data_IF_740394977427
#
_entry.id   IF_740394977427
#
_cell.length_a   1.000
_cell.length_b   1.000
_cell.length_c   1.000
_cell.angle_alpha   90.00
_cell.angle_beta   90.00
_cell.angle_gamma   90.00
#
_symmetry.space_group_name_H-M   'P 1'
#
loop_
_entity.id
_entity.type
_entity.pdbx_description
1 polymer ?
#
# COMPACT_ATOMS: atom_id res chain seq x y z
N UNK A 1 1.34 -29.39 14.86
CA UNK A 1 1.54 -28.68 15.11
C UNK A 1 1.01 -27.47 14.98
N UNK A 2 0.09 -26.80 14.66
CA UNK A 2 -0.25 -25.38 14.40
C UNK A 2 -0.22 -24.41 15.48
N UNK A 3 0.94 -23.68 15.52
CA UNK A 3 0.75 -22.58 16.53
C UNK A 3 -0.55 -22.04 16.35
N UNK A 4 -1.51 -21.43 17.74
CA UNK A 4 -2.56 -20.63 17.81
C UNK A 4 -2.25 -19.55 16.75
N UNK A 5 -3.80 -19.13 16.14
CA UNK A 5 -3.53 -18.13 15.28
C UNK A 5 -2.77 -16.73 15.81
N UNK A 6 -2.81 -16.58 16.98
CA UNK A 6 -2.92 -15.79 17.58
C UNK A 6 -0.61 -15.74 17.99
N UNK A 7 -0.38 -16.60 18.11
CA UNK A 7 1.23 -16.67 18.23
C UNK A 7 1.70 -16.48 16.38
N UNK A 8 0.81 -16.74 15.28
CA UNK A 8 1.42 -16.55 13.94
C UNK A 8 1.31 -14.52 14.12
N UNK A 9 0.06 -14.14 14.18
CA UNK A 9 -0.18 -12.97 14.25
C UNK A 9 0.81 -11.84 15.36
N UNK A 10 1.27 -12.57 16.32
CA UNK A 10 2.49 -11.83 17.22
C UNK A 10 3.89 -11.91 16.53
N UNK A 11 4.16 -13.40 15.96
CA UNK A 11 5.50 -13.37 15.40
C UNK A 11 5.39 -12.49 13.93
N UNK A 12 4.15 -11.83 13.30
CA UNK A 12 3.91 -10.96 12.10
C UNK A 12 3.64 -9.44 13.09
N UNK A 13 3.76 -9.38 14.47
CA UNK A 13 3.90 -8.05 14.87
C UNK A 13 5.32 -7.59 15.08
N UNK A 14 5.90 -8.86 15.27
CA UNK A 14 7.68 -8.77 16.11
C UNK A 14 8.29 -8.34 14.51
N UNK A 15 8.20 -9.25 13.82
CA UNK A 15 8.98 -8.98 12.72
C UNK A 15 9.45 -7.47 11.71
N UNK A 16 7.70 -6.43 12.48
CA UNK A 16 7.90 -5.13 10.96
C UNK A 16 8.78 -4.13 11.25
N UNK A 17 9.47 -4.09 12.19
CA UNK A 17 10.75 -3.24 12.38
C UNK A 17 12.21 -3.37 11.17
N UNK A 18 12.10 -5.44 10.93
CA UNK A 18 13.09 -5.41 10.11
C UNK A 18 12.29 -5.46 8.57
N UNK A 19 11.35 -5.65 8.45
CA UNK A 19 10.21 -5.60 7.54
C UNK A 19 10.45 -3.90 6.88
N UNK A 20 10.23 -3.26 7.70
CA UNK A 20 10.53 -1.68 7.35
C UNK A 20 11.70 -1.07 7.13
N UNK A 21 12.97 -1.99 7.21
CA UNK A 21 14.03 -1.75 6.92
C UNK A 21 14.21 -1.88 5.53
N UNK A 22 13.68 -3.65 5.05
CA UNK A 22 13.57 -3.79 4.41
C UNK A 22 12.83 -3.19 2.92
N UNK A 23 12.28 -2.49 3.52
CA UNK A 23 10.44 -1.72 2.77
C UNK A 23 11.73 -0.35 2.25
N UNK A 24 12.33 0.37 2.98
CA UNK A 24 13.10 1.13 2.29
C UNK A 24 13.83 0.89 1.30
N UNK A 25 15.09 -0.26 1.16
CA UNK A 25 15.83 -0.83 0.56
C UNK A 25 15.23 -1.40 -0.95
N UNK A 26 13.85 -1.89 -0.52
CA UNK A 26 13.22 -1.66 -1.75
C UNK A 26 12.92 -0.79 -2.50
N UNK A 27 12.34 0.40 -2.06
CA UNK A 27 11.97 1.57 -2.21
C UNK A 27 13.28 2.40 -2.98
N UNK A 28 14.47 2.10 -2.34
CA UNK A 28 15.87 3.02 -3.18
C UNK A 28 15.81 2.23 -4.44
N UNK A 29 16.10 0.59 -4.33
CA UNK A 29 16.91 0.00 -5.66
C UNK A 29 15.26 0.23 -6.57
N UNK A 30 14.51 0.66 -6.32
CA UNK A 30 13.12 1.13 -7.75
C UNK A 30 12.76 2.59 -7.64
N UNK A 31 13.39 3.07 -7.06
CA UNK A 31 13.01 4.43 -6.62
C UNK A 31 13.18 5.52 -8.55
N UNK A 32 14.16 4.98 -9.07
CA UNK A 32 14.59 5.72 -10.45
C UNK A 32 13.49 4.75 -11.53
N UNK A 33 13.12 3.87 -11.35
CA UNK A 33 11.91 3.16 -12.21
C UNK A 33 10.87 3.64 -11.92
N UNK A 34 10.42 4.33 -10.57
CA UNK A 34 8.82 4.75 -9.98
C UNK A 34 8.89 6.08 -11.09
N UNK A 35 9.92 6.60 -10.33
CA UNK A 35 10.09 8.33 -10.71
C UNK A 35 9.92 8.26 -12.20
N UNK A 36 10.95 7.77 -12.86
CA UNK A 36 11.14 7.58 -14.27
C UNK A 36 8.95 7.07 -15.15
N UNK A 37 8.37 6.03 -14.65
CA UNK A 37 7.28 5.14 -14.78
C UNK A 37 6.33 6.55 -14.49
N UNK A 38 6.20 7.38 -13.71
CA UNK A 38 5.50 8.48 -13.09
C UNK A 38 5.35 9.66 -13.94
N UNK A 39 6.64 9.85 -14.47
CA UNK A 39 6.92 10.91 -15.49
C UNK A 39 6.56 10.35 -16.82
N UNK A 40 6.74 9.27 -16.77
CA UNK A 40 6.46 9.04 -18.34
C UNK A 40 5.04 9.03 -18.79
N UNK A 41 3.72 9.31 -17.59
CA UNK A 41 2.28 9.39 -17.68
C UNK A 41 2.08 10.90 -18.37
N UNK A 42 1.80 10.43 -19.60
CA UNK A 42 0.81 11.44 -20.50
C UNK A 42 -0.41 12.61 -20.22
N UNK A 43 -0.30 13.50 -19.20
CA UNK A 43 -1.19 13.89 -18.71
C UNK A 43 -2.63 14.67 -19.58
N UNK A 44 -1.72 15.11 -20.48
CA UNK A 44 -2.17 16.26 -21.86
C UNK A 44 -2.19 17.35 -21.42
N UNK A 45 -1.63 17.79 -20.44
CA UNK A 45 -1.76 19.58 -19.78
C UNK A 45 -2.63 19.24 -18.77
N UNK A 46 -3.28 17.83 -18.35
CA UNK A 46 -4.84 18.15 -16.95
C UNK A 46 -3.59 17.87 -15.69
N UNK A 47 -4.25 17.83 -14.46
CA UNK A 47 -3.58 17.07 -13.45
C UNK A 47 -3.87 15.82 -13.35
N UNK A 48 -2.77 15.26 -13.00
CA UNK A 48 -2.59 13.80 -12.93
C UNK A 48 -3.57 13.48 -11.53
N UNK A 49 -4.78 12.33 -11.59
CA UNK A 49 -5.49 11.86 -10.44
C UNK A 49 -5.06 10.69 -10.10
N UNK A 50 -4.25 10.41 -8.63
CA UNK A 50 -3.90 9.40 -8.31
C UNK A 50 -5.32 9.01 -7.20
N UNK A 51 -5.57 7.84 -7.79
CA UNK A 51 -6.66 6.81 -6.70
C UNK A 51 -5.48 5.70 -5.87
N UNK A 52 -6.22 6.18 -4.69
CA UNK A 52 -5.89 4.66 -3.73
C UNK A 52 -6.93 3.85 -3.69
N UNK A 53 -6.50 2.80 -3.98
CA UNK A 53 -7.83 1.94 -3.90
C UNK A 53 -7.07 0.75 -2.88
N UNK A 54 -8.49 -0.75 -2.49
CA UNK A 54 -7.65 -1.78 -1.64
C UNK A 54 -8.89 -2.44 -1.44
N UNK A 55 -9.09 -3.74 -1.24
CA UNK A 55 -10.30 -4.47 -0.01
C UNK A 55 -9.61 -4.82 1.27
N UNK A 56 -10.96 -4.92 2.13
CA UNK A 56 -10.95 -4.19 3.59
C UNK A 56 -9.65 -3.50 4.34
N UNK A 57 -9.06 -4.58 5.06
CA UNK A 57 -7.38 -3.32 5.71
C UNK A 57 -6.96 -2.72 4.57
N UNK A 58 -6.47 -2.92 3.58
CA UNK A 58 -5.87 -2.74 2.21
C UNK A 58 -6.49 -1.34 1.98
N UNK A 59 -7.60 -1.06 1.58
CA UNK A 59 -8.22 0.15 1.90
C UNK A 59 -7.74 1.37 2.81
N UNK A 60 -7.53 1.12 3.84
CA UNK A 60 -6.83 1.86 4.99
C UNK A 60 -5.68 2.71 5.05
N UNK A 61 -5.29 1.88 4.10
CA UNK A 61 -3.71 1.75 3.50
C UNK A 61 -4.08 3.51 2.83
N UNK A 62 -4.71 3.42 1.93
CA UNK A 62 -5.18 4.30 1.45
C UNK A 62 -5.57 6.04 2.23
N UNK A 63 -6.41 5.07 2.71
CA UNK A 63 -6.84 6.32 3.82
C UNK A 63 -6.19 7.15 4.58
N UNK A 64 -5.10 6.39 5.25
CA UNK A 64 -4.02 7.17 5.81
C UNK A 64 -3.01 8.02 5.20
N UNK A 65 -3.18 7.15 4.04
CA UNK A 65 -1.82 8.66 2.82
C UNK A 65 -2.55 9.56 2.34
N UNK A 66 -3.66 9.84 2.46
CA UNK A 66 -4.32 10.49 1.44
C UNK A 66 -4.58 11.73 2.38
N UNK A 67 -4.77 11.68 4.11
CA UNK A 67 -4.79 12.74 4.47
C UNK A 67 -3.28 13.42 5.07
N UNK A 68 -2.41 12.42 4.76
CA UNK A 68 -0.75 12.72 4.52
C UNK A 68 -0.53 13.56 3.42
N UNK A 69 -0.56 13.51 2.28
CA UNK A 69 -0.70 13.69 1.27
C UNK A 69 -1.39 15.36 0.85
N UNK A 70 -0.63 16.50 0.08
CA UNK A 70 -1.31 17.74 -0.18
C UNK A 70 -1.88 17.29 -1.98
N UNK A 71 -2.65 17.68 -2.06
CA UNK A 71 -3.02 18.06 -3.08
C UNK A 71 -2.48 19.13 -4.20
N UNK A 72 -1.90 19.21 -5.29
CA UNK A 72 -1.68 20.33 -6.11
C UNK A 72 -1.54 20.95 -7.09
N UNK A 73 -1.33 21.78 -8.34
CA UNK A 73 -2.11 21.79 -9.86
C UNK A 73 -1.81 20.40 -10.88
N UNK A 74 -0.50 20.10 -10.42
CA UNK A 74 -0.16 19.16 -11.33
C UNK A 74 -0.83 17.57 -10.77
N UNK A 75 -1.07 17.72 -9.70
CA UNK A 75 -1.52 16.15 -9.07
C UNK A 75 -2.39 16.13 -7.75
N UNK A 76 -3.50 15.33 -8.24
CA UNK A 76 -4.53 15.05 -6.78
C UNK A 76 -4.54 14.08 -6.45
N UNK A 77 -4.87 13.48 -5.02
CA UNK A 77 -4.95 12.27 -4.55
C UNK A 77 -6.08 11.97 -4.07
N UNK A 78 -6.87 10.91 -4.15
CA UNK A 78 -8.11 10.33 -3.71
C UNK A 78 -8.04 8.69 -2.89
N UNK A 79 -8.82 8.64 -2.30
CA UNK A 79 -8.69 7.26 -1.62
C UNK A 79 -10.14 6.61 -1.40
N UNK A 80 -10.64 5.72 -2.46
CA UNK A 80 -11.63 5.22 -3.06
C UNK A 80 -11.72 3.00 -2.48
N UNK A 81 -12.85 2.95 -1.92
CA UNK A 81 -12.22 1.31 -1.64
C UNK A 81 -12.70 0.58 -2.80
N UNK A 82 -11.97 -0.72 -3.10
CA UNK A 82 -12.26 -1.75 -4.43
C UNK A 82 -13.61 -1.53 -4.60
N UNK A 83 -14.27 -1.92 -3.45
CA UNK A 83 -15.95 -2.56 -3.54
C UNK A 83 -16.63 -1.13 -3.79
N UNK A 84 -16.50 0.03 -4.25
CA UNK A 84 -16.87 1.36 -4.51
C UNK A 84 -16.61 1.61 -6.07
N UNK A 85 -15.18 1.32 -5.95
CA UNK A 85 -14.93 1.28 -7.49
C UNK A 85 -16.11 0.36 -8.41
N UNK A 86 -15.90 -0.50 -8.01
CA UNK A 86 -16.61 -2.12 -8.91
C UNK A 86 -18.20 -1.88 -8.77
N UNK A 87 -19.07 -1.12 -7.91
CA UNK A 87 -20.45 -1.16 -7.79
C UNK A 87 -20.46 0.12 -8.53
N UNK A 88 -19.73 1.01 -8.63
CA UNK A 88 -20.51 2.42 -8.95
C UNK A 88 -19.22 2.65 -10.22
N UNK A 89 -18.59 2.31 -11.16
CA UNK A 89 -17.88 2.80 -11.60
C UNK A 89 -17.75 4.03 -12.28
N UNK A 90 -18.62 4.10 -13.01
CA UNK A 90 -19.03 5.64 -13.48
C UNK A 90 -19.03 6.76 -12.76
N UNK A 91 -18.91 6.50 -11.59
CA UNK A 91 -18.90 7.41 -10.74
C UNK A 91 -17.53 8.28 -10.34
N UNK A 92 -16.76 7.30 -10.36
CA UNK A 92 -15.38 7.56 -10.05
C UNK A 92 -14.45 7.77 -10.95
N UNK A 93 -14.46 6.49 -11.70
CA UNK A 93 -13.78 6.56 -13.25
C UNK A 93 -14.70 7.57 -14.52
N UNK A 94 -13.24 8.56 -14.43
CA UNK A 94 -13.73 9.93 -15.65
C UNK A 94 -12.77 9.89 -17.24
N UNK A 95 -13.76 9.63 -17.63
CA UNK A 95 -12.94 8.93 -19.26
C UNK A 95 -11.76 10.04 -19.97
N UNK A 96 -12.19 11.64 -19.20
CA UNK A 96 -11.39 12.14 -19.72
C UNK A 96 -9.97 12.93 -18.72
N UNK A 97 -9.90 12.37 -17.49
CA UNK A 97 -9.29 12.62 -16.29
C UNK A 97 -7.85 11.38 -16.13
N UNK A 98 -6.62 11.93 -16.99
CA UNK A 98 -5.75 11.13 -16.50
C UNK A 98 -5.65 10.23 -15.21
N UNK A 99 -5.68 8.94 -15.17
CA UNK A 99 -5.52 8.40 -13.95
C UNK A 99 -4.66 7.41 -13.72
N UNK A 100 -3.79 7.23 -12.41
CA UNK A 100 -2.70 6.43 -11.93
C UNK A 100 -3.85 5.77 -10.36
N UNK A 101 -4.84 4.77 -10.98
CA UNK A 101 -5.08 3.70 -9.75
C UNK A 101 -4.01 3.16 -9.06
N UNK A 102 -3.34 3.40 -7.72
CA UNK A 102 -2.54 2.56 -6.73
C UNK A 102 -3.18 1.67 -5.92
N UNK A 103 -3.16 0.47 -6.22
CA UNK A 103 -4.13 -1.30 -5.94
C UNK A 103 -2.77 -1.07 -4.59
N UNK A 104 -3.28 -1.15 -3.65
CA UNK A 104 -2.95 -2.10 -2.38
C UNK A 104 -3.48 -3.10 -2.14
N UNK A 105 -2.49 -4.68 -2.25
CA UNK A 105 -2.68 -5.94 -1.99
C UNK A 105 -2.32 -6.70 -1.29
N UNK A 106 -2.72 -7.52 -0.13
CA UNK A 106 -2.00 -8.50 0.72
C UNK A 106 -1.71 -9.82 -0.73
N UNK A 107 -2.78 -10.35 -0.92
CA UNK A 107 -2.70 -11.70 -2.09
C UNK A 107 -2.45 -11.41 -3.12
N UNK A 108 -3.06 -10.17 -3.43
CA UNK A 108 -3.16 -9.49 -4.50
C UNK A 108 -4.41 -10.45 -5.62
N UNK A 109 -5.22 -11.31 -4.80
CA UNK A 109 -6.04 -12.07 -6.01
C UNK A 109 -7.44 -11.95 -5.39
N UNK A 110 -7.61 -11.01 -4.97
CA UNK A 110 -9.36 -10.58 -4.66
C UNK A 110 -9.74 -10.60 -5.61
N UNK A 111 -10.94 -10.61 -5.92
CA UNK A 111 -11.76 -10.16 -7.18
C UNK A 111 -12.01 -8.76 -7.96
N UNK A 112 -12.33 -8.27 -6.54
CA UNK A 112 -12.51 -6.87 -6.36
C UNK A 112 -11.29 -6.25 -7.15
N UNK A 113 -10.35 -6.32 -6.74
CA UNK A 113 -8.85 -5.28 -7.33
C UNK A 113 -8.93 -5.69 -8.78
N UNK A 114 -8.85 -6.85 -9.03
CA UNK A 114 -8.92 -6.97 -10.50
C UNK A 114 -10.07 -6.28 -11.14
N UNK A 115 -10.91 -6.40 -11.13
CA UNK A 115 -12.26 -5.95 -11.29
C UNK A 115 -11.82 -3.97 -11.51
N UNK A 116 -11.49 -3.81 -10.39
CA UNK A 116 -11.03 -2.36 -10.22
C UNK A 116 -10.42 -1.70 -11.79
N UNK A 117 -9.57 -2.49 -11.33
CA UNK A 117 -8.27 -2.67 -13.32
C UNK A 117 -9.16 -2.29 -14.19
N UNK A 118 -9.66 -3.16 -14.36
CA UNK A 118 -10.10 -3.68 -16.05
C UNK A 118 -11.43 -2.56 -16.00
N UNK A 119 -12.34 -2.48 -15.04
CA UNK A 119 -12.77 -0.98 -15.16
C UNK A 119 -12.41 0.31 -15.71
N UNK A 120 -11.28 0.49 -14.94
CA UNK A 120 -10.23 1.62 -15.19
C UNK A 120 -9.98 1.73 -16.34
N UNK A 121 -9.11 0.48 -16.95
CA UNK A 121 -8.72 0.50 -18.17
C UNK A 121 -9.83 0.60 -19.37
N UNK A 122 -11.32 0.50 -19.28
CA UNK A 122 -12.35 0.33 -19.91
C UNK A 122 -12.67 1.86 -19.89
N UNK A 123 -12.73 2.81 -18.68
CA UNK A 123 -13.43 3.57 -18.65
C UNK A 123 -12.86 5.26 -18.67
N UNK A 124 -11.33 5.35 -18.67
CA UNK A 124 -10.40 6.19 -18.60
C UNK A 124 -9.88 5.52 -19.46
N UNK A 125 -9.23 6.92 -20.71
CA UNK A 125 -8.31 7.23 -21.69
C UNK A 125 -7.09 7.03 -21.56
N UNK A 126 -6.59 7.29 -20.80
CA UNK A 126 -5.24 8.04 -20.12
C UNK A 126 -5.18 7.16 -18.76
N UNK A 127 -5.12 5.81 -18.42
CA UNK A 127 -4.85 5.26 -17.34
C UNK A 127 -3.92 4.54 -16.92
N UNK A 128 -3.31 4.56 -15.72
CA UNK A 128 -2.16 3.71 -15.25
C UNK A 128 -2.39 3.01 -14.16
N UNK A 129 -1.61 2.20 -14.09
CA UNK A 129 -1.63 0.90 -12.53
C UNK A 129 -0.19 1.33 -11.79
N UNK A 130 -0.68 1.26 -10.67
CA UNK A 130 1.15 1.26 -9.46
C UNK A 130 0.20 0.50 -8.65
N UNK A 131 0.92 -1.40 -8.47
CA UNK A 131 0.35 -2.35 -7.84
C UNK A 131 1.52 -2.31 -6.81
N UNK A 132 1.33 -1.98 -5.53
CA UNK A 132 1.81 -2.23 -4.07
C UNK A 132 1.32 -3.02 -3.64
N UNK A 133 1.94 -4.49 -3.59
CA UNK A 133 1.94 -5.60 -2.90
C UNK A 133 2.65 -6.80 -2.39
N UNK A 134 2.19 -7.49 -1.13
CA UNK A 134 2.65 -7.90 -0.31
C UNK A 134 3.07 -9.66 -1.54
N UNK A 135 2.29 -10.01 -2.34
CA UNK A 135 2.54 -11.24 -3.02
C UNK A 135 3.34 -10.89 -5.01
N UNK A 136 3.72 -11.36 -5.03
CA UNK A 136 4.61 -11.48 -6.37
C UNK A 136 3.80 -12.11 -6.94
N UNK A 137 3.38 -13.58 -6.85
CA UNK A 137 2.74 -14.50 -7.47
C UNK A 137 1.25 -13.99 -7.63
N UNK A 138 0.33 -13.15 -6.82
CA UNK A 138 -0.59 -12.91 -7.13
C UNK A 138 -1.00 -12.50 -8.27
N UNK A 139 -1.80 -12.30 -8.58
CA UNK A 139 -2.73 -12.62 -10.08
C UNK A 139 -2.41 -10.69 -10.32
N UNK A 140 -2.88 -9.89 -9.59
CA UNK A 140 -2.44 -8.35 -9.67
C UNK A 140 -0.94 -8.23 -9.86
N UNK A 141 -0.37 -8.64 -9.56
CA UNK A 141 1.32 -8.57 -10.20
C UNK A 141 1.75 -9.24 -10.94
N UNK A 142 1.13 -10.42 -11.20
CA UNK A 142 1.15 -11.01 -12.47
C UNK A 142 0.93 -10.82 -13.42
N UNK A 143 -0.55 -9.72 -13.98
CA UNK A 143 -1.44 -9.43 -14.84
C UNK A 143 -0.46 -7.77 -15.05
N UNK A 144 -0.29 -7.36 -14.33
CA UNK A 144 0.05 -5.68 -13.94
C UNK A 144 1.74 -5.66 -14.69
N UNK A 145 2.20 -6.39 -14.20
CA UNK A 145 3.96 -7.00 -15.08
C UNK A 145 4.15 -6.72 -16.22
N UNK A 146 2.81 -7.24 -16.74
CA UNK A 146 3.03 -7.60 -18.63
C UNK A 146 2.60 -6.09 -19.19
N UNK A 147 2.03 -5.21 -18.52
CA UNK A 147 1.37 -3.99 -18.96
C UNK A 147 2.22 -2.69 -18.74
N UNK A 148 2.60 -2.26 -20.37
CA UNK A 148 3.33 -0.87 -20.26
C UNK A 148 3.01 0.05 -19.83
N UNK A 149 1.32 -0.02 -19.52
CA UNK A 149 0.80 1.55 -18.83
C UNK A 149 1.19 1.21 -17.01
N UNK A 150 1.96 -0.32 -16.81
CA UNK A 150 1.64 -0.31 -15.54
C UNK A 150 2.98 -0.59 -14.83
N UNK A 151 3.24 -0.28 -13.40
CA UNK A 151 4.00 -0.39 -12.30
C UNK A 151 3.87 -1.46 -11.62
N UNK A 152 4.78 -2.17 -10.41
CA UNK A 152 4.60 -3.47 -9.72
C UNK A 152 5.60 -3.50 -8.85
N UNK A 153 4.94 -3.00 -7.70
CA UNK A 153 6.17 -2.38 -6.59
C UNK A 153 6.21 -4.41 -5.18
N UNK A 154 6.59 -4.38 -5.33
CA UNK A 154 6.59 -5.90 -4.54
C UNK A 154 7.13 -5.36 -3.10
N UNK A 155 6.32 -5.95 -2.09
CA UNK A 155 6.60 -5.72 -0.56
C UNK A 155 7.59 -6.63 -0.34
N UNK A 156 8.22 -7.06 0.95
CA UNK A 156 9.31 -7.93 1.79
C UNK A 156 8.45 -9.06 1.34
N UNK A 157 8.76 -10.50 1.51
CA UNK A 157 7.72 -12.01 1.13
C UNK A 157 7.73 -11.99 1.99
N UNK A 158 7.86 -11.55 3.58
CA UNK A 158 7.57 -12.05 5.25
C UNK A 158 6.49 -10.59 5.32
N UNK A 159 6.16 -9.98 4.02
CA UNK A 159 4.99 -9.08 4.92
C UNK A 159 3.83 -9.88 4.53
N UNK A 160 3.73 -10.71 3.25
CA UNK A 160 2.82 -11.18 3.06
C UNK A 160 1.92 -12.04 4.92
N UNK A 161 1.43 -11.26 5.45
CA UNK A 161 0.63 -11.75 6.78
C UNK A 161 -0.33 -13.18 6.17
N UNK A 162 -0.07 -14.13 6.69
CA UNK A 162 -0.84 -15.33 6.88
C UNK A 162 -1.77 -15.30 7.95
N UNK A 163 -1.83 -14.71 9.20
CA UNK A 163 -2.62 -14.06 10.06
C UNK A 163 -4.15 -14.05 9.58
N UNK A 164 -5.24 -13.88 10.40
CA UNK A 164 -6.26 -13.00 10.15
C UNK A 164 -6.07 -11.56 9.80
N UNK A 165 -5.25 -11.04 10.90
CA UNK A 165 -5.13 -9.68 10.93
C UNK A 165 -3.91 -9.18 9.81
N UNK A 166 -4.19 -8.30 9.20
CA UNK A 166 -2.86 -7.55 8.24
C UNK A 166 -2.30 -6.46 9.38
N UNK A 167 -1.01 -6.96 9.55
CA UNK A 167 0.11 -6.64 10.25
C UNK A 167 1.38 -5.87 9.70
N UNK A 168 2.19 -6.68 9.42
CA UNK A 168 3.36 -6.41 8.66
C UNK A 168 3.10 -5.62 6.86
N UNK A 169 1.96 -6.75 6.58
CA UNK A 169 1.27 -6.45 4.87
C UNK A 169 0.92 -4.56 5.00
N UNK A 170 0.08 -4.73 6.16
CA UNK A 170 -0.28 -2.77 6.33
C UNK A 170 0.69 -1.87 6.19
N UNK A 171 1.80 -1.92 7.22
CA UNK A 171 2.49 -1.03 7.26
C UNK A 171 3.61 -0.90 6.31
N UNK A 172 3.94 -1.79 5.35
CA UNK A 172 4.92 -1.88 4.86
C UNK A 172 4.39 -1.83 3.70
N UNK A 173 2.83 -1.62 3.20
CA UNK A 173 2.54 -0.73 1.96
C UNK A 173 2.47 0.90 2.20
N UNK A 174 1.73 1.12 3.68
CA UNK A 174 1.79 2.37 4.02
C UNK A 174 3.12 3.38 4.18
N UNK A 175 4.25 2.76 4.09
CA UNK A 175 5.65 3.28 3.92
C UNK A 175 6.01 3.52 2.78
N UNK A 176 5.84 2.12 1.89
CA UNK A 176 5.89 2.54 0.76
C UNK A 176 5.11 3.65 -0.10
N UNK A 177 4.00 3.64 0.01
CA UNK A 177 3.18 5.06 -0.50
C UNK A 177 3.94 6.25 -0.04
N UNK A 178 3.67 6.31 1.29
CA UNK A 178 4.49 7.84 1.53
C UNK A 178 6.12 7.81 0.84
N UNK A 179 6.79 6.63 0.92
CA UNK A 179 8.06 6.78 0.18
C UNK A 179 7.78 7.24 -1.75
N UNK A 180 6.87 6.71 -1.60
CA UNK A 180 6.75 7.47 -3.57
C UNK A 180 6.54 8.97 -3.94
N UNK A 181 5.46 8.90 -2.83
CA UNK A 181 4.57 10.50 -3.10
C UNK A 181 4.74 11.50 -1.97
N UNK A 182 5.41 11.13 -0.99
CA UNK A 182 5.66 11.79 0.31
C UNK A 182 7.40 13.14 -0.61
N UNK A 183 7.14 14.22 0.10
CA UNK A 183 8.52 15.41 -0.64
C UNK A 183 8.95 15.08 0.19
N UNK A 184 9.15 14.51 1.41
CA UNK A 184 10.49 14.45 1.74
C UNK A 184 11.95 13.68 1.35
N UNK A 185 13.45 14.45 1.04
CA UNK A 185 13.89 14.29 0.75
C UNK A 185 14.07 12.60 1.01
N UNK A 186 15.43 12.16 0.04
CA UNK A 186 15.74 10.40 0.54
C UNK A 186 16.49 10.05 2.05
N UNK A 187 17.24 10.97 2.41
CA UNK A 187 17.82 11.30 3.90
C UNK A 187 16.99 11.56 4.82
N UNK A 188 15.91 12.48 4.61
CA UNK A 188 14.84 12.34 5.59
C UNK A 188 13.98 11.00 5.71
N UNK A 189 13.63 10.52 4.76
CA UNK A 189 12.80 9.03 4.78
C UNK A 189 13.62 8.27 5.27
N UNK A 190 15.29 7.71 5.50
CA UNK A 190 16.27 7.33 5.83
C UNK A 190 16.01 7.37 7.53
N UNK A 191 16.42 8.47 7.64
CA UNK A 191 16.01 9.17 9.17
C UNK A 191 14.48 8.80 10.19
N UNK A 192 13.37 8.97 9.18
CA UNK A 192 12.63 8.55 9.93
C UNK A 192 12.47 7.18 10.09
N UNK A 193 12.33 6.23 8.86
CA UNK A 193 12.93 4.96 9.15
C UNK A 193 13.78 4.20 10.13
N UNK A 194 14.77 4.98 10.92
CA UNK A 194 15.12 4.27 11.83
C UNK A 194 15.04 4.68 12.82
N UNK A 195 14.10 5.61 12.96
CA UNK A 195 13.44 6.63 14.32
C UNK A 195 12.67 5.24 14.67
N UNK A 196 11.17 5.35 13.41
CA UNK A 196 10.49 4.15 14.19
C UNK A 196 10.63 2.60 13.93
N UNK A 197 12.17 2.15 13.06
CA UNK A 197 12.56 0.99 14.00
C UNK A 197 12.88 0.61 15.20
N UNK A 198 13.28 1.83 16.15
CA UNK A 198 13.98 2.06 17.08
C UNK A 198 12.86 2.15 18.56
N UNK A 199 11.63 2.59 17.85
CA UNK A 199 10.67 2.76 18.75
C UNK A 199 10.00 1.83 18.43
N UNK A 200 9.83 0.95 17.21
CA UNK A 200 8.67 -0.35 16.91
C UNK A 200 9.72 -1.54 18.10
N UNK A 201 10.66 -1.63 18.14
CA UNK A 201 11.49 -2.37 18.75
C UNK A 201 11.57 -2.08 20.22
N UNK A 202 11.53 -1.22 20.62
CA UNK A 202 11.37 -0.40 21.94
C UNK A 202 9.86 -0.86 22.65
N UNK A 203 8.75 -0.96 22.04
CA UNK A 203 7.80 -1.38 21.99
C UNK A 203 7.53 -2.91 22.43
N UNK A 204 8.36 -3.40 21.65
CA UNK A 204 8.54 -5.29 21.30
C UNK A 204 8.48 -5.52 22.70
N UNK A 205 10.06 -4.95 23.06
CA UNK A 205 10.78 -5.27 24.55
C UNK A 205 10.12 -4.97 25.55
N UNK A 206 8.81 -3.93 25.48
CA UNK A 206 7.84 -3.89 26.70
C UNK A 206 6.61 -5.03 26.77
N UNK A 207 6.56 -6.10 25.73
CA UNK A 207 5.72 -6.68 25.78
C UNK A 207 5.24 -6.92 26.85
N UNK A 208 5.89 -7.73 28.04
CA UNK A 208 5.44 -7.66 29.19
C UNK A 208 4.63 -6.53 30.23
N UNK A 209 4.95 -5.19 29.79
CA UNK A 209 4.10 -3.95 30.03
C UNK A 209 2.39 -4.11 29.65
N UNK A 210 2.88 -4.29 28.42
CA UNK A 210 1.88 -4.09 27.58
C UNK A 210 0.78 -5.64 27.84
N UNK A 211 0.94 -6.73 28.21
CA UNK A 211 0.52 -7.66 28.34
C UNK A 211 -0.76 -7.60 30.03
N UNK A 212 0.04 -6.73 30.83
CA UNK A 212 -0.63 -6.48 32.29
C UNK A 212 -1.96 -5.46 31.90
N UNK A 213 -2.26 -5.07 30.67
CA UNK A 213 -3.54 -4.42 30.40
C UNK A 213 -4.55 -5.58 30.25
N UNK A 214 -4.03 -6.80 30.10
CA UNK A 214 -5.06 -8.26 30.01
C UNK A 214 -5.71 -8.34 31.41
N UNK A 215 -4.99 -7.75 32.73
CA UNK A 215 -5.07 -8.23 33.65
C UNK A 215 -6.50 -7.57 34.72
N UNK A 216 -6.95 -6.31 33.35
CA UNK A 216 -8.06 -5.60 33.32
C UNK A 216 -9.15 -6.28 33.07
N UNK A 217 -10.59 -6.88 34.54
CA UNK A 217 -11.70 -7.66 34.38
C UNK A 217 -12.40 -6.43 33.17
N UNK A 218 -12.31 -6.97 31.76
CA UNK A 218 -13.67 -5.84 30.94
C UNK A 218 -14.82 -6.60 30.86
N UNK A 219 -16.26 -6.12 31.50
CA UNK A 219 -17.01 -6.21 31.43
C UNK A 219 -17.57 -6.63 30.10
N UNK A 220 -18.49 -7.10 29.59
CA UNK A 220 -18.88 -7.53 28.27
C UNK A 220 -19.99 -6.79 27.96
#
# INVERSE_FOLDING_TARGET
NGGSGSDITLQEIIQQPKLWEETLEIYKNHKEEIEKFIQSIDTKGKALRVIFTGAGTSEYVGNTVRDYLEDGEEITFESIGTTDLVSCPKLYFKEDRPTLLVSFARSGNSPESLAAVELGEQLVKDFYNLAITCAKEGKLAVNLSKEENSYVLNMPEKSNDKGFAMTSSFTCMLLSVIFVFGKDSLEEKEKAVEKIIALGNEIIEREQEITKLTDFDFDR
#
